data_IF_000784056453
#
_entry.id   IF_000784056453
#
_cell.length_a   1.000
_cell.length_b   1.000
_cell.length_c   1.000
_cell.angle_alpha   90.00
_cell.angle_beta   90.00
_cell.angle_gamma   90.00
#
_symmetry.space_group_name_H-M   'P 1'
#
loop_
_entity.id
_entity.type
_entity.pdbx_description
1 polymer ?
2 polymer ?
3 water ?
#
# COMPACT_ATOMS: atom_id res chain seq x y z
N UNK A 1 -14.83 -3.05 -4.70
CA UNK A 1 -13.86 -4.16 -4.36
C UNK A 1 -14.18 -5.06 -3.17
N UNK A 2 -13.37 -6.12 -3.20
CA UNK A 2 -13.56 -7.52 -2.88
C UNK A 2 -12.51 -8.20 -2.00
N UNK A 3 -11.24 -7.77 -2.02
CA UNK A 3 -10.17 -8.48 -1.26
C UNK A 3 -10.21 -8.28 0.25
N UNK A 4 -9.83 -9.31 1.04
CA UNK A 4 -9.94 -9.25 2.51
C UNK A 4 -9.21 -8.11 3.23
N UNK A 5 -8.06 -7.72 2.70
CA UNK A 5 -7.27 -6.70 3.38
C UNK A 5 -7.56 -5.28 2.84
N UNK A 6 -8.46 -5.18 1.84
CA UNK A 6 -8.95 -3.85 1.35
C UNK A 6 -9.94 -3.25 2.36
N UNK A 7 -9.59 -2.16 3.06
CA UNK A 7 -10.57 -1.49 3.91
C UNK A 7 -11.04 -0.24 3.18
N UNK A 8 -12.33 -0.04 3.06
CA UNK A 8 -12.84 1.11 2.33
C UNK A 8 -13.33 2.20 3.28
N UNK A 9 -14.00 1.78 4.35
CA UNK A 9 -14.36 2.63 5.48
C UNK A 9 -13.11 2.77 6.35
N UNK A 10 -12.26 3.76 6.11
CA UNK A 10 -11.03 3.79 6.90
C UNK A 10 -10.16 5.04 6.84
N UNK A 11 -10.20 5.84 7.89
CA UNK A 11 -9.36 7.02 7.95
C UNK A 11 -7.88 6.68 8.18
N UNK A 12 -7.04 7.60 7.73
CA UNK A 12 -5.61 7.56 7.88
C UNK A 12 -5.26 7.26 9.35
N UNK A 13 -5.79 8.06 10.26
CA UNK A 13 -5.56 7.84 11.67
C UNK A 13 -6.08 6.48 12.05
N UNK A 14 -7.28 6.12 11.61
CA UNK A 14 -7.79 4.80 11.96
C UNK A 14 -6.84 3.73 11.46
N UNK A 15 -6.32 3.87 10.23
CA UNK A 15 -5.45 2.82 9.67
C UNK A 15 -4.12 2.79 10.41
N UNK A 16 -3.67 3.96 10.86
CA UNK A 16 -2.41 4.09 11.59
C UNK A 16 -2.65 3.50 12.95
N UNK A 17 -3.86 3.65 13.47
CA UNK A 17 -4.13 3.04 14.76
C UNK A 17 -4.11 1.52 14.62
N UNK A 18 -4.58 1.00 13.49
CA UNK A 18 -4.62 -0.46 13.29
C UNK A 18 -3.29 -1.04 12.79
N UNK A 19 -2.37 -0.20 12.34
CA UNK A 19 -1.15 -0.73 11.78
C UNK A 19 -0.05 -0.69 12.81
N UNK A 20 -0.01 0.40 13.56
CA UNK A 20 1.02 0.59 14.57
C UNK A 20 0.84 -0.26 15.84
N UNK A 21 -0.38 -0.30 16.39
CA UNK A 21 -0.62 -1.21 17.51
C UNK A 21 -0.81 -2.63 16.99
N UNK A 22 -0.05 -2.97 15.95
CA UNK A 22 -0.05 -4.30 15.40
C UNK A 22 1.12 -5.03 16.05
N UNK A 23 2.32 -4.47 15.89
CA UNK A 23 3.53 -5.01 16.50
C UNK A 23 4.71 -5.01 15.55
N UNK A 24 4.70 -5.96 14.63
CA UNK A 24 5.73 -6.12 13.63
C UNK A 24 5.72 -5.08 12.48
N UNK A 25 6.91 -4.79 11.94
CA UNK A 25 7.00 -4.03 10.70
C UNK A 25 6.36 -5.03 9.76
N UNK A 26 5.83 -4.62 8.62
CA UNK A 26 5.27 -5.62 7.73
C UNK A 26 3.75 -5.78 7.85
N UNK A 27 3.15 -5.01 8.76
CA UNK A 27 1.69 -5.01 8.82
C UNK A 27 1.17 -4.18 7.67
N UNK A 28 0.25 -4.71 6.88
CA UNK A 28 -0.25 -3.93 5.76
C UNK A 28 -1.72 -4.13 5.41
N UNK A 29 -2.27 -3.13 4.72
CA UNK A 29 -3.65 -3.21 4.22
C UNK A 29 -3.78 -2.27 3.04
N UNK A 30 -4.88 -2.38 2.29
CA UNK A 30 -5.14 -1.42 1.24
C UNK A 30 -6.30 -0.52 1.67
N UNK A 31 -6.16 0.78 1.46
CA UNK A 31 -7.28 1.67 1.73
C UNK A 31 -7.48 2.68 0.59
N UNK A 32 -8.59 3.43 0.65
CA UNK A 32 -8.87 4.40 -0.36
C UNK A 32 -8.04 5.60 -0.04
N UNK A 33 -7.46 6.21 -1.09
CA UNK A 33 -6.66 7.39 -0.85
C UNK A 33 -7.50 8.61 -0.53
N UNK A 34 -7.04 9.40 0.41
CA UNK A 34 -7.76 10.63 0.71
C UNK A 34 -7.32 11.80 -0.16
N UNK A 35 -6.05 11.83 -0.57
CA UNK A 35 -5.51 12.94 -1.39
C UNK A 35 -5.87 12.81 -2.85
N UNK A 36 -5.73 11.62 -3.43
CA UNK A 36 -6.07 11.41 -4.84
C UNK A 36 -7.35 10.57 -4.95
N UNK A 37 -8.49 11.21 -5.11
CA UNK A 37 -9.74 10.47 -5.06
C UNK A 37 -9.86 9.44 -6.20
N UNK A 38 -10.17 8.21 -5.80
CA UNK A 38 -10.26 7.14 -6.76
C UNK A 38 -9.05 6.26 -6.75
N UNK A 39 -7.96 6.74 -6.15
CA UNK A 39 -6.74 5.95 -6.03
C UNK A 39 -6.78 5.12 -4.77
N UNK A 40 -5.83 4.18 -4.66
CA UNK A 40 -5.71 3.34 -3.47
C UNK A 40 -4.34 3.55 -2.81
N UNK A 41 -4.20 3.11 -1.56
CA UNK A 41 -2.93 3.20 -0.88
C UNK A 41 -2.54 1.89 -0.31
N UNK A 42 -1.38 1.39 -0.69
CA UNK A 42 -0.87 0.21 -0.05
C UNK A 42 -0.17 0.75 1.21
N UNK A 43 -0.56 0.30 2.39
CA UNK A 43 0.05 0.85 3.60
C UNK A 43 0.73 -0.27 4.35
N UNK A 44 1.93 -0.01 4.85
CA UNK A 44 2.67 -1.07 5.55
C UNK A 44 3.37 -0.48 6.75
N UNK A 45 3.51 -1.29 7.79
CA UNK A 45 4.19 -0.75 8.95
C UNK A 45 5.65 -1.04 8.82
N UNK A 46 6.45 -0.07 9.22
CA UNK A 46 7.90 -0.18 9.28
C UNK A 46 8.45 0.89 10.25
N UNK A 47 9.21 0.44 11.25
CA UNK A 47 9.82 1.31 12.29
C UNK A 47 8.86 2.25 13.01
N UNK A 48 7.74 1.73 13.50
CA UNK A 48 6.75 2.53 14.23
C UNK A 48 6.12 3.69 13.45
N UNK A 49 5.93 3.50 12.15
CA UNK A 49 5.32 4.48 11.26
C UNK A 49 4.73 3.70 10.10
N UNK A 50 3.74 4.30 9.44
CA UNK A 50 3.10 3.66 8.30
C UNK A 50 3.66 4.22 7.01
N UNK A 51 3.92 3.33 6.06
CA UNK A 51 4.44 3.83 4.80
C UNK A 51 3.39 3.53 3.76
N UNK A 52 2.94 4.59 3.10
CA UNK A 52 1.84 4.48 2.15
C UNK A 52 2.29 4.67 0.74
N UNK A 53 1.89 3.79 -0.14
CA UNK A 53 2.26 3.89 -1.54
C UNK A 53 0.98 4.05 -2.34
N UNK A 54 0.78 5.17 -3.00
CA UNK A 54 -0.47 5.28 -3.76
C UNK A 54 -0.53 4.32 -4.94
N UNK A 55 -1.74 3.88 -5.25
CA UNK A 55 -2.03 3.01 -6.37
C UNK A 55 -3.06 3.68 -7.26
N UNK A 56 -2.66 3.85 -8.50
CA UNK A 56 -3.56 4.47 -9.44
C UNK A 56 -4.19 3.43 -10.34
N UNK A 57 -5.49 3.56 -10.53
CA UNK A 57 -6.18 2.73 -11.51
C UNK A 57 -6.07 3.43 -12.85
N UNK A 58 -5.71 2.69 -13.89
CA UNK A 58 -5.52 3.32 -15.18
C UNK A 58 -6.57 2.98 -16.23
N UNK A 59 -6.43 3.64 -17.39
CA UNK A 59 -7.31 3.48 -18.57
C UNK A 59 -8.05 2.14 -18.70
N UNK A 60 -7.29 1.06 -18.92
CA UNK A 60 -7.85 -0.29 -19.12
C UNK A 60 -7.96 -1.14 -17.84
N UNK A 61 -8.20 -0.54 -16.68
CA UNK A 61 -8.26 -1.35 -15.47
C UNK A 61 -6.93 -1.84 -14.90
N UNK A 62 -5.83 -1.24 -15.30
CA UNK A 62 -4.54 -1.60 -14.71
C UNK A 62 -4.39 -0.90 -13.35
N UNK A 63 -3.52 -1.43 -12.48
CA UNK A 63 -3.14 -0.81 -11.21
C UNK A 63 -1.68 -0.39 -11.27
N UNK A 64 -1.43 0.88 -10.98
CA UNK A 64 -0.12 1.43 -11.25
C UNK A 64 0.35 1.99 -9.95
N UNK A 65 1.36 1.36 -9.39
CA UNK A 65 1.79 1.79 -8.06
C UNK A 65 2.76 2.96 -8.24
N UNK A 66 2.71 3.94 -7.35
CA UNK A 66 3.58 5.11 -7.56
C UNK A 66 5.05 4.81 -7.40
N UNK A 67 5.76 4.89 -8.49
CA UNK A 67 7.20 4.68 -8.47
C UNK A 67 7.89 6.00 -8.51
N UNK A 68 9.14 6.04 -8.06
CA UNK A 68 9.87 7.29 -8.17
C UNK A 68 10.31 7.65 -9.59
N UNK A 69 10.83 8.86 -9.76
CA UNK A 69 11.24 9.36 -11.08
C UNK A 69 12.39 8.60 -11.75
N UNK A 70 13.07 7.70 -11.03
CA UNK A 70 14.17 6.91 -11.62
C UNK A 70 13.87 5.41 -11.64
N UNK A 71 12.59 5.07 -11.66
CA UNK A 71 12.10 3.70 -11.62
C UNK A 71 11.06 3.55 -12.71
N UNK A 72 11.17 2.48 -13.50
CA UNK A 72 10.19 2.20 -14.56
C UNK A 72 8.75 2.19 -14.06
N UNK A 73 7.85 2.71 -14.90
CA UNK A 73 6.43 2.60 -14.66
C UNK A 73 6.10 1.14 -14.31
N UNK A 74 5.52 0.89 -13.14
CA UNK A 74 5.22 -0.52 -12.82
C UNK A 74 3.73 -0.73 -12.55
N UNK A 75 3.13 -1.52 -13.44
CA UNK A 75 1.70 -1.75 -13.46
C UNK A 75 1.34 -3.22 -13.34
N UNK A 76 0.16 -3.48 -12.81
CA UNK A 76 -0.32 -4.81 -12.57
C UNK A 76 -1.73 -4.93 -13.14
N UNK A 77 -2.06 -6.08 -13.70
CA UNK A 77 -3.38 -6.28 -14.33
C UNK A 77 -4.51 -6.42 -13.31
N UNK A 78 -4.14 -6.74 -12.08
CA UNK A 78 -5.07 -6.77 -10.98
C UNK A 78 -4.33 -6.51 -9.69
N UNK A 79 -5.10 -6.41 -8.62
CA UNK A 79 -4.55 -6.04 -7.33
C UNK A 79 -3.85 -7.14 -6.51
N UNK A 80 -4.33 -8.38 -6.59
CA UNK A 80 -3.67 -9.46 -5.86
C UNK A 80 -2.27 -9.71 -6.43
N UNK A 81 -2.05 -9.49 -7.72
CA UNK A 81 -0.70 -9.67 -8.29
C UNK A 81 0.25 -8.53 -7.90
N UNK A 82 -0.30 -7.40 -7.47
CA UNK A 82 0.53 -6.33 -6.99
C UNK A 82 0.92 -6.73 -5.58
N UNK A 83 -0.02 -7.26 -4.83
CA UNK A 83 0.30 -7.59 -3.45
C UNK A 83 1.23 -8.81 -3.37
N UNK A 84 1.06 -9.69 -4.33
CA UNK A 84 1.91 -10.83 -4.48
C UNK A 84 3.36 -10.42 -4.76
N UNK A 85 3.56 -9.33 -5.49
CA UNK A 85 4.92 -8.90 -5.77
C UNK A 85 5.61 -8.32 -4.54
N UNK A 86 4.88 -7.54 -3.78
CA UNK A 86 5.50 -6.89 -2.68
C UNK A 86 5.59 -7.71 -1.41
N UNK A 87 5.21 -8.98 -1.50
CA UNK A 87 5.38 -9.90 -0.38
C UNK A 87 6.82 -10.40 -0.35
N UNK A 88 7.52 -10.22 -1.48
CA UNK A 88 8.91 -10.63 -1.70
C UNK A 88 9.82 -9.46 -1.36
N UNK A 89 10.90 -9.75 -0.66
CA UNK A 89 11.85 -8.74 -0.19
C UNK A 89 12.60 -8.02 -1.31
N UNK A 90 13.10 -6.83 -1.04
CA UNK A 90 13.84 -6.04 -2.01
C UNK A 90 13.19 -5.66 -3.35
N UNK A 91 11.89 -5.33 -3.33
CA UNK A 91 11.15 -4.95 -4.53
C UNK A 91 10.94 -3.42 -4.67
N UNK A 92 11.56 -2.64 -3.81
CA UNK A 92 11.40 -1.20 -3.91
C UNK A 92 10.66 -0.57 -2.74
N UNK A 93 10.19 -1.38 -1.80
CA UNK A 93 9.51 -0.74 -0.68
C UNK A 93 10.43 -0.70 0.51
N UNK A 94 9.93 -0.03 1.53
CA UNK A 94 10.66 0.23 2.72
C UNK A 94 10.81 -1.11 3.48
N UNK A 95 9.78 -1.95 3.41
CA UNK A 95 9.81 -3.30 3.97
C UNK A 95 8.83 -4.11 3.16
N UNK A 96 9.07 -5.39 2.99
CA UNK A 96 8.15 -6.15 2.16
C UNK A 96 6.88 -6.39 2.94
N UNK A 97 5.91 -7.05 2.31
CA UNK A 97 4.59 -7.24 2.92
C UNK A 97 4.44 -8.60 3.59
N UNK A 98 4.26 -8.59 4.91
CA UNK A 98 4.18 -9.81 5.69
C UNK A 98 2.79 -10.08 6.27
N UNK A 99 2.32 -9.20 7.16
CA UNK A 99 1.05 -9.44 7.89
C UNK A 99 -0.20 -8.65 7.46
N UNK A 100 -1.07 -9.24 6.63
CA UNK A 100 -2.37 -8.63 6.24
C UNK A 100 -3.30 -8.23 7.41
N UNK A 101 -3.58 -6.94 7.65
CA UNK A 101 -4.61 -6.62 8.66
C UNK A 101 -6.00 -6.66 7.98
N UNK A 102 -6.80 -7.67 8.29
CA UNK A 102 -8.11 -7.86 7.65
C UNK A 102 -9.26 -6.93 8.13
N UNK A 103 -10.22 -6.64 7.26
CA UNK A 103 -11.34 -5.81 7.70
C UNK A 103 -12.37 -6.73 8.32
N UNK B 5 0.73 13.68 10.78
CA UNK B 5 0.12 12.33 10.85
C UNK B 5 1.23 11.36 11.11
N UNK B 6 0.90 10.07 11.11
CA UNK B 6 1.90 9.04 11.41
C UNK B 6 2.06 8.19 10.17
N UNK B 7 1.84 8.82 9.02
CA UNK B 7 1.93 8.12 7.76
C UNK B 7 2.93 8.84 6.90
N UNK B 8 3.84 8.09 6.30
CA UNK B 8 4.76 8.72 5.36
C UNK B 8 4.37 8.26 3.96
N UNK B 9 4.18 9.19 3.04
CA UNK B 9 3.82 8.82 1.67
C UNK B 9 5.16 8.51 1.00
N UNK B 10 5.23 7.42 0.23
CA UNK B 10 6.50 7.08 -0.40
C UNK B 10 6.27 6.63 -1.81
N UNK B 11 7.33 6.61 -2.61
CA UNK B 11 7.22 6.04 -3.96
C UNK B 11 8.07 4.75 -4.03
N UNK B 12 7.73 3.81 -4.92
CA UNK B 12 8.49 2.60 -5.11
C UNK B 12 9.85 2.98 -5.78
N UNK B 13 10.94 2.29 -5.39
CA UNK B 13 12.28 2.60 -5.93
C UNK B 13 13.09 1.54 -6.72
N UNK B 14 12.43 0.55 -7.32
CA UNK B 14 13.09 -0.54 -8.05
C UNK B 14 12.06 -1.11 -9.03
#
# INVERSE_FOLDING_TARGET
MDLPYYHGCLTKRECEALLLKGGVDGNFLIRDSESVPGALCLCVSFKKLVYSYRIFREKHGYYRIETDAHTPRTIFPNLQELVSKYGKPGQGLVVHLSNPIMR
VEKKSLTIYAQVQK
#
